data_IF_376192217057
#
_entry.id   IF_376192217057
#
_cell.length_a   1.000
_cell.length_b   1.000
_cell.length_c   1.000
_cell.angle_alpha   90.00
_cell.angle_beta   90.00
_cell.angle_gamma   90.00
#
_symmetry.space_group_name_H-M   'P 1'
#
loop_
_entity.id
_entity.type
_entity.pdbx_description
1 polymer ?
#
# COMPACT_ATOMS: atom_id res chain seq x y z
N UNK A 1 -42.95 7.24 -67.99
CA UNK A 1 -41.20 8.12 -67.88
C UNK A 1 -41.56 9.70 -67.17
N UNK A 2 -41.49 9.83 -65.92
CA UNK A 2 -40.05 10.10 -65.12
C UNK A 2 -40.78 9.99 -63.60
N UNK A 3 -39.94 8.85 -63.02
CA UNK A 3 -40.28 8.36 -61.84
C UNK A 3 -39.56 9.79 -60.81
N UNK A 4 -40.43 10.50 -60.37
CA UNK A 4 -39.53 11.80 -59.27
C UNK A 4 -39.31 10.99 -58.18
N UNK A 5 -38.40 10.23 -58.12
CA UNK A 5 -37.98 10.06 -56.36
C UNK A 5 -37.73 11.05 -55.37
N UNK A 6 -38.38 10.81 -54.49
CA UNK A 6 -37.85 11.92 -53.58
C UNK A 6 -36.52 11.69 -52.86
N UNK A 7 -36.10 12.69 -52.33
CA UNK A 7 -34.79 12.40 -52.05
C UNK A 7 -34.68 12.21 -50.63
N UNK A 8 -33.97 11.21 -49.83
CA UNK A 8 -33.78 10.42 -48.88
C UNK A 8 -33.50 11.85 -47.86
N UNK A 9 -34.16 12.07 -46.50
CA UNK A 9 -34.13 12.40 -45.14
C UNK A 9 -32.60 12.92 -44.91
N UNK A 10 -32.50 14.17 -44.95
CA UNK A 10 -30.96 14.44 -44.27
C UNK A 10 -30.59 13.89 -42.69
N UNK A 11 -30.18 13.08 -42.42
CA UNK A 11 -29.21 12.76 -41.08
C UNK A 11 -28.51 13.62 -40.21
N UNK A 12 -29.11 14.35 -38.82
CA UNK A 12 -28.88 15.58 -38.56
C UNK A 12 -27.17 15.14 -37.88
N UNK A 13 -26.48 16.17 -38.72
CA UNK A 13 -24.74 15.85 -38.43
C UNK A 13 -24.65 16.57 -37.01
N UNK A 14 -24.27 15.50 -36.24
CA UNK A 14 -24.11 15.52 -34.73
C UNK A 14 -22.80 16.51 -34.89
N UNK A 15 -23.10 18.11 -34.90
CA UNK A 15 -22.63 18.85 -34.36
C UNK A 15 -21.19 18.34 -33.22
N UNK A 16 -19.65 18.69 -34.11
CA UNK A 16 -18.52 17.54 -33.27
C UNK A 16 -18.55 18.43 -32.37
N UNK A 17 -18.93 19.75 -31.98
CA UNK A 17 -18.49 20.73 -30.75
C UNK A 17 -19.42 19.94 -29.61
N UNK A 18 -20.03 19.75 -29.39
CA UNK A 18 -21.41 18.84 -28.74
C UNK A 18 -20.84 17.50 -28.22
N UNK A 19 -20.18 16.71 -29.04
CA UNK A 19 -19.73 15.59 -28.85
C UNK A 19 -18.55 15.76 -27.70
N UNK A 20 -17.33 16.64 -28.06
CA UNK A 20 -16.76 17.38 -26.89
C UNK A 20 -17.07 17.38 -26.31
N UNK A 21 -17.85 18.61 -26.01
CA UNK A 21 -18.05 18.57 -24.67
C UNK A 21 -18.92 17.57 -23.39
N UNK A 22 -19.83 16.81 -24.32
CA UNK A 22 -20.02 15.31 -23.71
C UNK A 22 -19.11 14.40 -22.94
N UNK A 23 -17.92 14.18 -23.96
CA UNK A 23 -16.34 13.56 -23.36
C UNK A 23 -16.09 14.36 -22.30
N UNK A 24 -15.81 15.90 -22.30
CA UNK A 24 -15.25 16.35 -21.26
C UNK A 24 -15.95 16.44 -19.79
N UNK A 25 -17.18 16.79 -19.62
CA UNK A 25 -18.25 15.98 -18.84
C UNK A 25 -18.17 14.86 -18.31
N UNK A 26 -18.17 13.88 -19.12
CA UNK A 26 -18.16 12.44 -18.66
C UNK A 26 -16.10 12.40 -17.94
N UNK A 27 -15.61 12.36 -18.90
CA UNK A 27 -14.19 12.80 -18.06
C UNK A 27 -14.03 13.40 -16.44
N UNK A 28 -14.72 14.54 -16.39
CA UNK A 28 -14.94 15.42 -15.07
C UNK A 28 -15.52 14.63 -13.96
N UNK A 29 -16.95 14.17 -14.33
CA UNK A 29 -17.48 12.94 -13.94
C UNK A 29 -17.13 11.60 -13.16
N UNK A 30 -16.37 11.25 -14.21
CA UNK A 30 -15.37 10.04 -13.74
C UNK A 30 -14.22 10.43 -12.87
N UNK A 31 -13.45 11.54 -12.91
CA UNK A 31 -12.82 12.54 -11.79
C UNK A 31 -13.45 12.76 -10.60
N UNK A 32 -14.20 12.93 -10.14
CA UNK A 32 -15.25 13.66 -9.12
C UNK A 32 -15.75 12.37 -8.67
N UNK A 33 -16.22 11.06 -8.93
CA UNK A 33 -16.47 9.58 -8.72
C UNK A 33 -15.12 9.05 -8.11
N UNK A 34 -13.86 9.58 -8.71
CA UNK A 34 -12.61 8.87 -8.13
C UNK A 34 -12.50 9.40 -6.80
N UNK A 35 -12.46 11.15 -6.84
CA UNK A 35 -12.71 11.26 -5.95
C UNK A 35 -13.37 11.45 -4.78
N UNK A 36 -14.68 11.34 -4.61
CA UNK A 36 -15.45 11.18 -3.57
C UNK A 36 -15.54 10.03 -3.23
N UNK A 37 -15.77 8.94 -4.19
CA UNK A 37 -15.93 7.41 -4.03
C UNK A 37 -14.61 6.33 -3.84
N UNK A 38 -13.54 6.65 -2.95
CA UNK A 38 -12.08 5.95 -2.79
C UNK A 38 -12.63 4.29 -3.03
N UNK A 39 -12.63 3.55 -3.85
CA UNK A 39 -12.97 1.97 -4.52
C UNK A 39 -12.14 1.46 -3.31
N UNK A 40 -12.69 0.17 -3.25
CA UNK A 40 -11.94 -0.99 -2.12
C UNK A 40 -10.62 -0.94 -1.85
N UNK A 41 -10.11 -0.13 -1.09
CA UNK A 41 -8.47 -0.22 -1.17
C UNK A 41 -8.18 -1.56 -1.01
N UNK A 42 -7.06 -1.90 -2.68
CA UNK A 42 -6.99 -3.43 -2.27
C UNK A 42 -6.13 -4.05 -1.44
N UNK A 43 -6.80 -4.97 -0.91
CA UNK A 43 -6.14 -6.03 0.53
C UNK A 43 -4.85 -6.11 -0.19
N UNK A 44 -3.74 -5.72 1.08
CA UNK A 44 -2.64 -5.89 1.37
C UNK A 44 -2.37 -6.78 1.00
N UNK A 45 -1.10 -7.47 0.00
CA UNK A 45 -1.23 -9.04 -0.20
C UNK A 45 -0.46 -9.29 1.36
N UNK A 46 -1.50 -10.30 2.02
CA UNK A 46 -0.86 -10.64 2.97
C UNK A 46 0.23 -11.96 2.50
N UNK A 47 1.78 -11.81 2.68
CA UNK A 47 2.50 -12.44 2.78
C UNK A 47 2.47 -13.48 3.68
N UNK A 48 1.73 -14.78 3.30
CA UNK A 48 1.32 -16.00 4.23
C UNK A 48 2.32 -16.07 5.77
N UNK A 49 1.77 -15.48 6.17
CA UNK A 49 2.17 -15.03 7.81
C UNK A 49 2.81 -16.68 8.43
N UNK A 50 3.83 -17.29 8.80
CA UNK A 50 3.81 -18.72 9.16
C UNK A 50 3.59 -18.47 10.64
N UNK A 51 2.76 -17.65 11.45
CA UNK A 51 2.22 -17.13 12.52
C UNK A 51 1.43 -15.98 12.19
N UNK A 52 0.09 -16.66 12.61
CA UNK A 52 -1.09 -15.98 13.22
C UNK A 52 -1.04 -15.21 14.46
N UNK A 53 -1.07 -13.86 14.17
CA UNK A 53 -1.57 -12.89 15.40
C UNK A 53 -3.04 -12.74 15.98
N UNK A 54 -3.58 -13.29 16.76
CA UNK A 54 -5.04 -12.83 16.62
C UNK A 54 -5.43 -11.98 16.61
N UNK A 55 -6.21 -10.65 15.84
CA UNK A 55 -6.98 -9.68 15.97
C UNK A 55 -7.55 -9.12 17.21
N UNK A 56 -7.51 -10.08 18.37
CA UNK A 56 -8.10 -9.02 19.71
C UNK A 56 -6.86 -8.57 20.46
N UNK A 57 -5.55 -8.75 19.67
CA UNK A 57 -4.50 -8.32 20.36
C UNK A 57 -4.60 -6.90 20.10
N UNK A 58 -4.54 -6.11 21.16
CA UNK A 58 -4.56 -4.33 20.97
C UNK A 58 -3.06 -4.07 20.03
N UNK A 59 -2.87 -2.85 19.57
CA UNK A 59 -1.97 -2.41 18.52
C UNK A 59 -0.72 -2.45 19.62
N UNK A 60 -0.67 -2.08 20.77
CA UNK A 60 0.19 -1.37 22.09
C UNK A 60 0.81 -2.36 22.40
N UNK A 61 0.00 -3.58 22.48
CA UNK A 61 0.36 -4.92 22.73
C UNK A 61 1.11 -5.52 21.64
N UNK A 62 0.91 -5.71 20.84
CA UNK A 62 1.33 -6.02 19.54
C UNK A 62 2.31 -5.05 19.46
N UNK A 63 2.66 -3.99 19.74
CA UNK A 63 4.11 -3.17 19.12
C UNK A 63 5.49 -3.76 19.88
N UNK A 64 4.96 -3.84 21.15
CA UNK A 64 5.45 -3.98 22.84
C UNK A 64 6.00 -5.22 22.65
N UNK A 65 5.39 -6.47 21.54
CA UNK A 65 5.45 -7.46 21.76
C UNK A 65 6.85 -7.83 20.87
N UNK A 66 6.50 -7.28 19.37
CA UNK A 66 7.51 -6.97 18.27
C UNK A 66 9.07 -6.05 18.81
N UNK A 67 9.04 -5.29 19.66
CA UNK A 67 9.80 -4.92 20.56
C UNK A 67 10.81 -5.64 21.26
N UNK A 68 10.22 -6.32 21.95
CA UNK A 68 10.59 -7.75 22.66
C UNK A 68 11.36 -8.87 21.75
N UNK A 69 10.51 -9.10 21.03
CA UNK A 69 11.35 -9.97 19.92
C UNK A 69 12.17 -9.41 19.29
N UNK A 70 12.31 -8.12 18.69
CA UNK A 70 13.48 -7.80 18.18
C UNK A 70 14.84 -7.53 18.74
N UNK A 71 14.52 -7.22 20.36
CA UNK A 71 15.59 -7.60 21.28
C UNK A 71 16.06 -8.62 21.40
N UNK A 72 15.37 -9.72 21.31
CA UNK A 72 15.39 -10.91 21.58
C UNK A 72 16.66 -11.53 20.09
N UNK A 73 16.13 -11.01 19.07
CA UNK A 73 16.88 -11.42 17.64
C UNK A 73 17.95 -10.17 17.96
N UNK A 74 18.04 -9.37 17.98
CA UNK A 74 19.67 -8.78 18.13
C UNK A 74 20.65 -8.93 19.02
N UNK A 75 20.29 -9.60 20.07
CA UNK A 75 21.13 -10.35 21.27
C UNK A 75 21.82 -11.64 20.79
N UNK A 76 20.74 -12.63 19.76
CA UNK A 76 20.82 -13.83 19.45
C UNK A 76 21.94 -13.45 17.95
N UNK A 77 21.83 -12.46 17.04
CA UNK A 77 23.17 -11.40 16.22
C UNK A 77 23.78 -11.53 16.79
N UNK A 78 24.27 -10.99 18.00
CA UNK A 78 25.64 -10.55 18.47
C UNK A 78 26.39 -12.31 19.48
N UNK A 79 25.34 -12.53 20.07
CA UNK A 79 25.88 -13.94 20.48
C UNK A 79 26.33 -14.40 19.32
N UNK A 80 25.71 -14.87 18.08
CA UNK A 80 25.99 -15.88 17.09
C UNK A 80 27.56 -14.94 16.69
N UNK A 81 27.23 -13.61 16.09
CA UNK A 81 28.53 -12.39 15.55
C UNK A 81 29.68 -12.63 16.39
N UNK A 82 29.80 -13.01 17.71
CA UNK A 82 30.78 -12.94 18.44
C UNK A 82 31.89 -14.51 18.41
N UNK A 83 30.73 -15.44 17.95
CA UNK A 83 31.36 -16.71 17.82
C UNK A 83 31.87 -16.66 16.31
N UNK A 84 31.68 -15.82 15.70
CA UNK A 84 32.47 -15.92 14.02
C UNK A 84 33.21 -15.15 13.64
N UNK A 85 34.47 -15.39 12.63
CA UNK A 85 35.44 -14.98 12.51
C UNK A 85 35.32 -13.91 10.54
N UNK A 86 35.91 -13.49 10.38
CA UNK A 86 35.81 -12.96 9.30
C UNK A 86 34.84 -12.01 8.75
N UNK A 87 34.53 -11.75 7.69
CA UNK A 87 33.32 -11.83 7.15
C UNK A 87 31.87 -11.96 7.55
N UNK A 88 31.82 -13.60 7.94
CA UNK A 88 30.77 -13.91 8.23
C UNK A 88 30.36 -13.26 9.58
N UNK A 89 31.28 -12.69 10.38
CA UNK A 89 31.74 -11.99 11.60
C UNK A 89 30.58 -10.38 11.17
N UNK A 90 30.95 -9.62 10.10
CA UNK A 90 30.51 -8.40 9.16
C UNK A 90 29.57 -8.59 9.20
N UNK A 91 28.81 -9.82 8.18
CA UNK A 91 27.90 -9.78 7.80
C UNK A 91 26.28 -9.87 9.02
N UNK A 92 26.63 -10.28 10.19
CA UNK A 92 25.86 -11.24 11.17
C UNK A 92 25.94 -9.85 12.45
N UNK A 93 26.79 -8.77 11.99
CA UNK A 93 26.78 -7.17 12.73
C UNK A 93 26.44 -6.27 11.73
N UNK A 94 26.10 -6.75 10.54
CA UNK A 94 25.14 -6.34 9.48
C UNK A 94 23.49 -6.51 9.95
N UNK A 95 23.69 -7.62 10.12
CA UNK A 95 22.14 -8.25 10.14
C UNK A 95 21.46 -7.52 11.81
N UNK A 96 22.19 -7.51 12.91
CA UNK A 96 22.09 -6.85 13.51
C UNK A 96 21.82 -5.38 13.92
N UNK A 97 22.42 -4.86 13.53
CA UNK A 97 22.38 -3.18 12.99
C UNK A 97 20.83 -2.63 12.08
N UNK A 98 20.61 -4.29 11.50
CA UNK A 98 19.02 -3.85 10.76
C UNK A 98 18.06 -4.12 11.49
N UNK A 99 18.09 -4.99 12.52
CA UNK A 99 17.28 -5.55 13.77
C UNK A 99 17.07 -3.89 15.07
N UNK A 100 18.35 -3.39 15.14
CA UNK A 100 18.28 -2.70 15.40
C UNK A 100 17.82 -1.21 15.25
N UNK A 101 17.96 -1.14 14.16
CA UNK A 101 17.07 -0.53 13.01
C UNK A 101 15.94 -0.12 13.66
N UNK A 102 15.12 -1.36 12.79
CA UNK A 102 13.74 -2.37 13.01
C UNK A 102 13.19 -2.00 14.62
N UNK A 103 13.79 -2.49 15.28
CA UNK A 103 13.31 -1.77 16.90
C UNK A 103 12.97 0.02 17.18
N UNK A 104 14.24 0.23 16.39
CA UNK A 104 14.20 2.20 17.13
C UNK A 104 12.91 2.18 16.36
N UNK A 105 12.29 2.03 15.11
CA UNK A 105 10.81 1.77 14.14
C UNK A 105 9.79 1.73 15.29
N UNK A 106 9.94 0.67 15.94
CA UNK A 106 8.80 0.14 16.53
C UNK A 106 8.61 0.63 17.50
N UNK A 107 9.68 1.00 18.23
CA UNK A 107 9.64 1.95 19.71
C UNK A 107 9.49 2.98 19.40
N UNK A 108 9.70 3.86 18.59
CA UNK A 108 8.89 5.19 18.35
C UNK A 108 7.25 5.12 17.57
N UNK A 109 6.79 4.49 17.23
CA UNK A 109 5.58 3.76 16.79
C UNK A 109 4.62 3.70 17.95
N UNK A 110 5.34 2.39 18.74
CA UNK A 110 4.67 2.78 20.16
C UNK A 110 4.47 3.88 21.05
N UNK A 111 5.88 4.72 21.23
CA UNK A 111 5.86 6.02 22.46
C UNK A 111 4.87 7.13 21.60
N UNK A 112 4.50 7.10 20.06
CA UNK A 112 3.49 7.76 19.66
C UNK A 112 1.97 7.24 20.20
N UNK A 113 1.88 5.93 20.47
CA UNK A 113 0.49 5.32 20.80
C UNK A 113 0.33 5.95 22.32
N UNK A 114 1.28 5.79 22.99
CA UNK A 114 1.23 6.32 24.59
C UNK A 114 0.98 7.79 24.87
N UNK A 115 1.27 8.49 24.09
CA UNK A 115 1.35 10.39 23.70
C UNK A 115 0.29 10.70 23.79
N UNK A 116 -1.04 10.07 23.53
CA UNK A 116 -2.10 10.49 23.33
C UNK A 116 -2.91 10.28 24.58
#
# INVERSE_FOLDING_TARGET
>A
MKKIVPDPPAIPVLDTAQYETSLLDRAAADRALDYYLPGPKPARPVAAATYEIPDSVNLEAALAQASDLLRCAGASANEVGNGMPGAARDLVLSIGHLVELAKAYVDKSLDNLTTH
#
